data_IF_364801603781
#
_entry.id   IF_364801603781
#
_cell.length_a   1.000
_cell.length_b   1.000
_cell.length_c   1.000
_cell.angle_alpha   90.00
_cell.angle_beta   90.00
_cell.angle_gamma   90.00
#
_symmetry.space_group_name_H-M   'P 1'
#
loop_
_entity.id
_entity.type
_entity.pdbx_description
1 polymer ?
#
# COMPACT_ATOMS: atom_id res chain seq x y z
N UNK A 1 -0.03 -22.83 -11.01
CA UNK A 1 -0.26 -21.61 -10.24
C UNK A 1 1.33 -22.33 -9.38
N UNK A 2 2.01 -21.15 -8.83
CA UNK A 2 3.06 -21.83 -7.57
C UNK A 2 2.19 -21.74 -6.70
N UNK A 3 2.25 -22.79 -5.29
CA UNK A 3 2.10 -22.77 -4.04
C UNK A 3 2.75 -21.63 -2.90
N UNK A 4 2.23 -20.98 -2.19
CA UNK A 4 3.01 -20.19 -0.94
C UNK A 4 2.91 -21.22 0.73
N UNK A 5 2.95 -22.64 0.13
CA UNK A 5 2.96 -22.90 1.61
C UNK A 5 4.06 -22.70 2.39
N UNK A 6 3.66 -22.28 3.84
CA UNK A 6 4.77 -21.96 4.80
C UNK A 6 5.03 -20.53 4.67
N UNK A 7 4.95 -19.61 3.58
CA UNK A 7 4.96 -18.29 3.07
C UNK A 7 4.45 -17.84 4.01
N UNK A 8 5.49 -16.62 4.52
CA UNK A 8 4.74 -15.32 5.16
C UNK A 8 4.78 -14.24 4.58
N UNK A 9 3.50 -13.65 4.07
CA UNK A 9 2.69 -12.26 3.04
C UNK A 9 2.21 -11.09 3.99
N UNK A 10 2.98 -9.71 3.89
CA UNK A 10 2.64 -8.97 4.84
C UNK A 10 2.09 -7.84 3.80
N UNK A 11 0.79 -7.28 3.56
CA UNK A 11 -0.30 -6.32 2.94
C UNK A 11 -0.59 -5.69 3.43
N UNK A 12 0.15 -3.81 3.42
CA UNK A 12 -0.49 -3.03 3.28
C UNK A 12 -1.31 -2.26 2.76
N UNK A 13 -2.80 -1.68 2.80
CA UNK A 13 -3.82 -1.39 1.71
C UNK A 13 -4.79 -0.81 2.33
N UNK A 14 -5.18 0.48 1.77
CA UNK A 14 -5.97 1.46 2.28
C UNK A 14 -5.72 2.95 1.88
N UNK A 15 -5.97 4.21 2.42
CA UNK A 15 -5.17 5.20 2.73
C UNK A 15 -5.35 5.06 4.40
N UNK A 16 -4.27 5.79 4.73
CA UNK A 16 -4.08 6.53 6.33
C UNK A 16 -4.85 7.81 6.26
N UNK A 17 -5.35 8.23 7.30
CA UNK A 17 -6.21 9.61 7.76
C UNK A 17 -4.75 10.45 8.40
N UNK A 18 -4.53 12.12 8.24
CA UNK A 18 -4.12 13.05 8.81
C UNK A 18 -5.33 13.88 9.65
N UNK A 19 -6.35 13.63 10.99
CA UNK A 19 -6.63 14.22 11.48
C UNK A 19 -6.29 15.47 11.60
N UNK A 20 -7.84 16.73 11.60
CA UNK A 20 -7.95 17.89 11.31
C UNK A 20 -8.33 18.37 12.64
N UNK A 21 -9.27 18.20 13.05
CA UNK A 21 -9.99 17.93 14.22
C UNK A 21 -10.81 16.44 14.84
N UNK A 22 -11.92 17.01 15.75
CA UNK A 22 -12.77 15.31 15.79
C UNK A 22 -14.06 15.03 15.34
N UNK A 23 -13.83 15.47 14.17
CA UNK A 23 -14.71 15.59 13.02
C UNK A 23 -14.39 15.60 11.47
N UNK A 24 -13.04 15.88 11.08
CA UNK A 24 -12.63 16.18 10.12
C UNK A 24 -10.89 15.31 10.00
N UNK A 25 -10.70 14.72 8.96
CA UNK A 25 -9.18 14.41 8.09
C UNK A 25 -8.92 15.08 6.82
N UNK A 26 -8.15 14.58 6.69
CA UNK A 26 -7.37 14.94 5.13
C UNK A 26 -6.72 13.07 4.95
N UNK A 27 -7.55 12.60 3.67
CA UNK A 27 -6.77 11.63 3.04
C UNK A 27 -6.62 11.08 1.34
N UNK A 28 -6.29 10.27 1.21
CA UNK A 28 -5.71 10.00 0.19
C UNK A 28 -7.46 9.29 -0.60
N UNK A 29 -7.60 9.16 -1.69
CA UNK A 29 -8.84 8.80 -2.31
C UNK A 29 -8.15 6.81 -2.65
N UNK A 30 -8.39 6.00 -1.57
CA UNK A 30 -8.46 4.82 -2.10
C UNK A 30 -9.20 3.83 -1.69
N UNK A 31 -10.10 2.70 -1.51
CA UNK A 31 -10.56 2.07 -1.13
C UNK A 31 -10.01 0.48 -0.46
N UNK A 32 -8.31 0.75 -1.17
CA UNK A 32 -7.56 -0.70 -0.44
C UNK A 32 -8.00 -1.79 -1.53
N UNK A 33 -9.05 -1.55 -2.50
CA UNK A 33 -9.61 -3.04 -3.56
C UNK A 33 -8.38 -3.97 -3.25
N UNK A 34 -7.15 -3.27 -4.24
CA UNK A 34 -5.53 -3.92 -5.05
C UNK A 34 -5.48 -4.85 -3.82
N UNK A 35 -5.15 -4.14 -2.83
CA UNK A 35 -4.64 -4.84 -1.39
C UNK A 35 -5.18 -5.71 -0.98
N UNK A 36 -6.81 -5.53 -1.27
CA UNK A 36 -7.78 -6.86 -1.02
C UNK A 36 -7.48 -8.20 -1.81
N UNK A 37 -7.28 -7.75 -3.41
CA UNK A 37 -6.87 -8.60 -4.11
C UNK A 37 -5.82 -9.57 -4.24
N UNK A 38 -4.65 -8.68 -3.52
CA UNK A 38 -3.19 -9.09 -3.48
C UNK A 38 -3.15 -10.43 -2.43
N UNK A 39 -4.13 -9.95 -0.73
CA UNK A 39 -4.02 -10.21 0.43
C UNK A 39 -5.18 -11.80 -0.17
N UNK A 40 -5.80 -11.93 -0.89
CA UNK A 40 -7.29 -13.14 -1.02
C UNK A 40 -6.15 -14.02 -2.18
N UNK A 41 -5.29 -13.68 -3.37
CA UNK A 41 -4.57 -14.29 -4.34
C UNK A 41 -3.79 -15.27 -3.03
N UNK A 42 -2.94 -14.70 -1.95
CA UNK A 42 -1.71 -15.07 -1.51
C UNK A 42 -2.46 -16.10 -0.64
N UNK A 43 -3.65 -16.10 -0.36
CA UNK A 43 -4.73 -17.02 0.88
C UNK A 43 -4.98 -18.42 -0.11
N UNK A 44 -5.40 -17.28 -1.15
CA UNK A 44 -5.60 -18.83 -2.17
C UNK A 44 -4.51 -19.67 -2.26
N UNK A 45 -3.49 -19.48 -2.69
CA UNK A 45 -1.98 -19.77 -3.05
C UNK A 45 -1.63 -20.58 -1.57
N UNK A 46 -1.98 -20.33 -0.09
CA UNK A 46 -2.03 -20.99 1.12
C UNK A 46 -0.90 -20.22 1.98
N UNK A 47 -0.55 -19.03 1.42
CA UNK A 47 0.40 -18.29 2.48
C UNK A 47 -0.35 -17.97 3.53
N UNK A 48 0.57 -17.35 4.67
CA UNK A 48 0.24 -16.55 5.79
C UNK A 48 0.08 -15.34 5.66
N UNK A 49 -0.94 -14.69 5.78
CA UNK A 49 -0.86 -12.84 5.45
C UNK A 49 -1.54 -12.51 6.91
N UNK A 50 -0.55 -11.27 6.82
CA UNK A 50 -0.77 -9.84 7.42
C UNK A 50 -1.18 -8.96 6.96
N UNK A 51 -2.74 -8.48 6.93
CA UNK A 51 -3.01 -7.32 6.30
C UNK A 51 -3.41 -6.10 7.49
N UNK A 52 -2.73 -5.08 7.04
CA UNK A 52 -2.37 -3.71 7.93
C UNK A 52 -3.33 -3.12 7.05
N UNK A 53 -4.91 -1.86 7.15
CA UNK A 53 -5.79 -1.98 6.57
C UNK A 53 -6.14 -0.45 7.22
N UNK A 54 -6.44 0.58 6.25
CA UNK A 54 -6.73 1.75 6.77
C UNK A 54 -8.11 1.96 7.26
N UNK A 55 -8.39 2.47 8.33
CA UNK A 55 -9.79 2.32 8.94
C UNK A 55 -11.15 2.40 8.08
N UNK A 56 -11.96 1.86 8.00
CA UNK A 56 -13.14 1.62 6.73
C UNK A 56 -12.71 1.69 5.54
N UNK A 57 -11.28 1.19 5.36
CA UNK A 57 -10.86 0.22 3.89
C UNK A 57 -11.95 -1.52 4.07
N UNK A 58 -11.62 -1.83 2.70
CA UNK A 58 -11.79 -2.83 2.50
C UNK A 58 -11.10 -3.61 2.66
N UNK A 59 -11.50 -4.88 3.20
CA UNK A 59 -10.86 -6.11 3.93
C UNK A 59 -11.03 -7.82 2.74
N UNK A 60 -9.73 -8.15 3.23
CA UNK A 60 -10.19 -9.48 2.54
C UNK A 60 -11.45 -10.45 3.06
N UNK A 61 -12.18 -11.13 1.76
CA UNK A 61 -12.96 -12.11 2.77
C UNK A 61 -12.13 -13.46 2.78
N UNK A 62 -12.31 -13.69 3.95
CA UNK A 62 -11.72 -15.11 4.30
C UNK A 62 -12.68 -16.13 4.86
N UNK A 63 -12.89 -17.42 4.89
CA UNK A 63 -13.48 -18.47 4.94
C UNK A 63 -13.19 -18.16 6.62
N UNK A 64 -14.35 -18.82 7.60
CA UNK A 64 -14.45 -19.19 8.81
C UNK A 64 -13.18 -19.93 9.15
N UNK A 65 -12.72 -20.74 8.09
CA UNK A 65 -11.41 -21.72 8.60
C UNK A 65 -10.04 -21.38 8.27
N UNK A 66 -9.83 -20.32 7.29
CA UNK A 66 -8.59 -19.93 7.69
C UNK A 66 -7.74 -19.35 8.74
N UNK A 67 -6.90 -19.70 9.23
CA UNK A 67 -6.01 -19.66 10.88
C UNK A 67 -4.88 -18.71 9.95
N UNK A 68 -4.99 -18.66 8.77
CA UNK A 68 -3.89 -17.57 8.09
C UNK A 68 -4.29 -16.48 7.71
N UNK A 69 -4.93 -15.93 8.08
CA UNK A 69 -5.11 -14.29 8.10
C UNK A 69 -5.01 -13.73 9.49
N UNK A 70 -4.40 -12.54 9.47
CA UNK A 70 -4.39 -11.53 10.48
C UNK A 70 -4.73 -10.22 9.74
N UNK A 71 -5.60 -9.90 10.62
CA UNK A 71 -6.11 -8.24 9.97
C UNK A 71 -5.64 -6.86 11.58
N UNK A 72 -5.16 -6.23 11.09
CA UNK A 72 -4.84 -5.15 11.70
C UNK A 72 -5.23 -3.74 11.15
N UNK A 73 -5.83 -3.23 11.78
CA UNK A 73 -6.55 -2.13 11.52
C UNK A 73 -5.43 -1.14 12.00
N UNK A 74 -5.93 0.60 11.22
CA UNK A 74 -4.74 1.90 11.64
C UNK A 74 -5.59 2.87 10.91
N UNK A 75 -5.16 4.05 11.13
CA UNK A 75 -5.58 5.46 10.95
C UNK A 75 -4.92 6.26 10.66
N UNK A 76 -4.25 6.40 11.37
CA UNK A 76 -2.73 7.45 10.91
C UNK A 76 -1.45 7.01 10.45
N UNK A 77 -0.98 7.85 9.84
CA UNK A 77 0.68 7.58 9.46
C UNK A 77 1.42 6.94 11.04
N UNK A 78 1.19 7.08 12.00
CA UNK A 78 2.07 7.09 12.82
C UNK A 78 1.35 5.78 13.51
N UNK A 79 0.24 5.62 13.26
CA UNK A 79 -0.38 3.83 13.80
C UNK A 79 -0.18 2.82 12.39
N UNK A 80 0.35 3.39 11.46
CA UNK A 80 1.06 2.49 10.70
C UNK A 80 2.17 2.31 10.96
N UNK A 81 3.23 3.25 11.03
CA UNK A 81 4.45 3.08 11.77
C UNK A 81 4.41 1.86 12.82
N UNK A 82 3.96 2.29 13.50
CA UNK A 82 3.89 1.43 15.27
C UNK A 82 3.22 -0.32 15.06
N UNK A 83 2.06 -0.40 14.22
CA UNK A 83 1.93 -1.55 13.27
C UNK A 83 2.87 -1.89 12.77
N UNK A 84 3.33 -1.51 11.82
CA UNK A 84 4.92 -2.33 10.38
C UNK A 84 6.00 -2.57 12.08
N UNK A 85 6.25 -1.88 12.77
CA UNK A 85 7.66 -2.25 13.67
C UNK A 85 6.99 -3.41 14.80
N UNK A 86 5.66 -3.06 15.05
CA UNK A 86 5.27 -4.33 15.77
C UNK A 86 5.14 -5.95 14.93
N UNK A 87 4.56 -5.59 14.21
CA UNK A 87 4.50 -7.00 13.12
C UNK A 87 5.88 -7.98 13.06
N UNK A 88 6.83 -6.70 12.19
CA UNK A 88 8.37 -7.02 11.92
C UNK A 88 8.85 -7.25 13.17
N UNK A 89 8.73 -7.03 14.37
CA UNK A 89 9.29 -7.25 16.01
C UNK A 89 8.83 -9.00 15.94
N UNK A 90 7.49 -9.09 15.64
CA UNK A 90 7.45 -10.37 16.13
C UNK A 90 7.60 -11.61 15.32
N UNK A 91 7.69 -11.48 13.46
CA UNK A 91 7.20 -11.96 12.66
C UNK A 91 8.42 -11.75 11.36
N UNK A 92 8.88 -12.59 10.53
CA UNK A 92 9.54 -12.70 9.42
C UNK A 92 8.60 -12.82 8.10
N UNK A 93 8.86 -11.87 7.31
CA UNK A 93 7.99 -11.75 6.01
C UNK A 93 8.81 -12.07 5.14
N UNK A 94 8.41 -13.40 4.23
CA UNK A 94 9.50 -13.81 2.91
C UNK A 94 8.61 -12.64 1.90
N UNK A 95 7.82 -11.90 1.75
CA UNK A 95 7.14 -11.14 1.29
C UNK A 95 6.21 -10.01 1.78
N UNK A 96 6.69 -8.99 1.14
CA UNK A 96 5.83 -7.68 1.62
C UNK A 96 5.34 -6.83 0.36
N UNK A 97 3.98 -6.46 0.41
CA UNK A 97 3.32 -5.61 -0.65
C UNK A 97 2.84 -4.44 0.01
N UNK A 98 3.40 -3.11 0.22
CA UNK A 98 3.11 -1.85 0.23
C UNK A 98 2.25 -1.13 -0.17
N UNK A 99 1.07 -2.01 -0.36
CA UNK A 99 -0.02 -0.90 -1.44
C UNK A 99 -1.03 0.07 -0.69
N UNK A 100 -0.96 0.03 0.55
CA UNK A 100 -1.65 1.38 1.26
C UNK A 100 -0.77 2.92 0.58
N UNK A 101 -2.32 3.65 0.11
CA UNK A 101 -1.92 5.10 -0.07
C UNK A 101 -1.44 6.08 1.64
N UNK A 102 -0.61 5.97 1.84
CA UNK A 102 0.21 6.82 2.79
C UNK A 102 0.35 8.05 2.81
N UNK A 103 -0.46 9.35 3.55
CA UNK A 103 -0.23 10.82 3.38
C UNK A 103 1.34 10.69 3.26
N UNK A 104 1.69 11.85 2.35
CA UNK A 104 3.05 12.42 2.49
C UNK A 104 3.45 13.64 3.30
N UNK A 105 1.67 13.91 3.70
CA UNK A 105 1.96 15.55 4.35
C UNK A 105 0.45 15.16 5.47
N UNK A 106 0.77 15.77 6.52
CA UNK A 106 -0.20 15.77 7.55
C UNK A 106 -0.79 17.04 8.33
N UNK A 107 -1.59 17.10 8.64
CA UNK A 107 -1.93 18.17 9.79
C UNK A 107 -0.76 18.34 11.30
N UNK A 108 0.03 19.67 11.05
CA UNK A 108 0.90 19.90 11.98
C UNK A 108 0.03 19.44 13.52
N UNK A 109 -0.77 19.86 13.93
CA UNK A 109 -1.62 20.12 15.01
C UNK A 109 -2.96 19.31 14.74
N UNK A 110 -3.60 18.69 15.30
CA UNK A 110 -4.48 18.48 15.74
C UNK A 110 -5.69 19.11 16.86
N UNK A 111 -6.67 19.37 16.44
CA UNK A 111 -7.25 20.14 17.26
C UNK A 111 -8.63 19.29 17.84
N UNK A 112 -8.23 19.10 19.48
CA UNK A 112 -9.12 18.40 20.16
C UNK A 112 -10.84 18.57 20.28
N UNK A 113 -11.25 19.70 19.84
CA UNK A 113 -12.49 20.15 19.89
C UNK A 113 -12.92 20.90 18.64
N UNK A 114 -14.51 20.71 17.35
CA UNK A 114 -14.88 20.80 16.80
C UNK A 114 -14.39 21.88 16.06
N UNK A 115 -13.59 22.42 15.52
CA UNK A 115 -13.43 24.11 14.69
C UNK A 115 -15.22 24.45 14.25
N UNK A 116 -15.19 25.69 14.82
CA UNK A 116 -16.75 26.03 14.00
C UNK A 116 -16.50 26.78 12.54
N UNK A 117 -17.70 26.66 11.74
CA UNK A 117 -17.57 26.63 10.71
C UNK A 117 -18.37 28.95 10.52
N UNK A 118 -17.74 29.48 10.88
CA UNK A 118 -18.27 30.95 10.95
C UNK A 118 -17.15 31.55 10.47
N UNK A 119 -16.12 31.09 10.08
CA UNK A 119 -14.38 31.67 9.54
C UNK A 119 -14.80 32.05 7.82
N UNK A 120 -14.44 32.81 7.22
CA UNK A 120 -14.76 32.92 5.55
C UNK A 120 -13.14 32.26 5.12
N UNK A 121 -12.09 31.72 5.94
CA UNK A 121 -10.95 31.01 5.91
C UNK A 121 -10.27 30.18 6.77
N UNK A 122 -9.79 29.30 6.11
CA UNK A 122 -9.37 28.07 7.85
C UNK A 122 -8.15 27.71 6.93
N UNK A 123 -6.99 28.40 7.15
CA UNK A 123 -5.38 27.79 6.91
C UNK A 123 -4.67 26.80 7.96
N UNK A 124 -4.59 25.70 6.74
CA UNK A 124 -3.96 24.07 7.68
C UNK A 124 -2.71 24.11 7.36
N UNK A 125 -1.63 24.10 8.53
CA UNK A 125 -0.32 23.45 7.83
C UNK A 125 -0.04 22.27 7.87
N UNK A 126 0.40 21.98 6.93
CA UNK A 126 0.59 20.40 6.55
C UNK A 126 2.14 20.44 6.82
N UNK A 127 2.74 19.44 7.79
CA UNK A 127 4.21 18.51 8.10
C UNK A 127 4.28 17.43 7.01
N UNK A 128 5.56 16.96 6.33
CA UNK A 128 5.99 15.46 6.08
C UNK A 128 6.10 14.66 7.21
N UNK A 129 5.50 13.53 6.87
CA UNK A 129 5.37 12.20 7.06
C UNK A 129 6.95 11.29 6.75
N UNK A 130 7.16 10.71 7.68
CA UNK A 130 8.29 9.65 7.45
C UNK A 130 7.78 8.91 6.57
N UNK A 131 8.48 8.31 5.56
CA UNK A 131 8.41 7.29 4.17
C UNK A 131 8.25 6.14 4.58
N UNK A 132 7.14 5.62 5.27
CA UNK A 132 7.10 3.71 5.81
C UNK A 132 7.67 2.81 4.69
N UNK A 133 7.20 2.85 3.47
CA UNK A 133 8.36 1.98 2.73
C UNK A 133 10.11 2.12 3.36
N UNK A 134 10.85 2.84 3.26
CA UNK A 134 12.13 2.80 3.92
C UNK A 134 11.82 2.56 5.37
N UNK A 135 11.17 2.56 6.21
CA UNK A 135 11.19 2.24 7.75
C UNK A 135 10.92 0.43 7.25
N UNK A 136 10.09 -0.09 6.27
CA UNK A 136 9.91 -1.51 5.63
C UNK A 136 11.17 -2.40 5.80
N UNK A 137 11.52 -1.61 4.81
CA UNK A 137 12.56 -2.14 4.46
C UNK A 137 14.22 -2.21 5.36
N UNK A 138 14.35 -1.18 6.45
CA UNK A 138 15.18 -1.28 7.05
C UNK A 138 14.82 -2.08 8.04
N UNK A 139 13.81 -2.82 8.33
CA UNK A 139 13.27 -3.76 9.70
C UNK A 139 13.56 -5.07 9.36
N UNK A 140 12.59 -5.23 7.22
CA UNK A 140 13.14 -6.78 6.81
C UNK A 140 13.65 -6.17 5.44
N UNK A 141 15.20 -6.45 5.67
CA UNK A 141 16.22 -6.25 4.56
C UNK A 141 16.38 -7.38 3.42
N UNK A 142 15.68 -8.37 4.27
CA UNK A 142 15.74 -9.78 3.82
C UNK A 142 14.45 -10.03 2.23
N UNK A 143 13.21 -9.36 2.81
CA UNK A 143 11.97 -9.49 2.55
C UNK A 143 11.73 -8.99 1.30
N UNK A 144 10.94 -9.86 0.15
CA UNK A 144 10.96 -9.29 -1.12
C UNK A 144 9.97 -8.08 -0.99
N UNK A 145 10.49 -6.78 -1.02
CA UNK A 145 9.82 -5.83 -1.29
C UNK A 145 8.89 -5.09 -2.77
N UNK A 146 7.31 -4.96 -2.33
CA UNK A 146 6.66 -4.30 -3.87
C UNK A 146 6.33 -3.02 -3.17
N UNK A 147 6.84 -1.95 -3.99
CA UNK A 147 6.30 -0.73 -3.74
C UNK A 147 5.44 -0.32 -4.86
N UNK A 148 4.21 0.21 -4.45
CA UNK A 148 3.52 0.98 -5.51
C UNK A 148 3.32 2.68 -6.14
N UNK A 149 3.49 2.61 -7.13
CA UNK A 149 3.68 4.21 -7.68
C UNK A 149 2.39 4.38 -8.57
N UNK A 150 1.35 5.25 -8.34
CA UNK A 150 0.60 6.10 -8.64
C UNK A 150 0.88 7.27 -9.87
N UNK A 151 0.64 7.69 -11.08
CA UNK A 151 0.97 8.55 -11.15
C UNK A 151 -0.06 9.16 -12.51
N UNK A 152 -0.70 10.57 -12.54
CA UNK A 152 -1.45 11.02 -13.09
C UNK A 152 -1.06 11.94 -14.39
N UNK A 153 -1.82 11.10 -15.71
CA UNK A 153 -1.66 11.40 -17.11
C UNK A 153 0.10 11.75 -17.44
N UNK A 154 0.25 11.02 -17.19
CA UNK A 154 1.88 10.01 -17.94
C UNK A 154 2.03 9.39 -19.31
N UNK A 155 3.19 9.92 -19.84
CA UNK A 155 3.22 8.69 -20.82
C UNK A 155 3.99 7.47 -20.10
N UNK A 156 4.00 6.29 -20.92
CA UNK A 156 4.72 4.66 -20.48
C UNK A 156 5.93 5.06 -20.42
N UNK A 157 6.42 6.11 -20.98
CA UNK A 157 7.77 5.78 -20.69
C UNK A 157 8.00 6.81 -19.31
N UNK A 158 7.80 7.96 -19.26
CA UNK A 158 7.74 8.23 -18.07
C UNK A 158 7.19 7.54 -16.63
N UNK A 159 6.13 7.47 -16.86
CA UNK A 159 5.42 6.33 -15.74
C UNK A 159 6.70 5.22 -15.45
N UNK A 160 7.11 4.18 -16.41
CA UNK A 160 8.12 3.35 -16.04
C UNK A 160 9.41 3.81 -15.36
N UNK A 161 10.19 5.50 -16.28
CA UNK A 161 11.50 5.72 -15.30
C UNK A 161 10.74 6.23 -14.21
N UNK A 162 9.95 7.05 -13.39
CA UNK A 162 9.34 7.98 -12.08
C UNK A 162 9.30 6.08 -11.38
N UNK A 163 8.54 5.10 -11.80
CA UNK A 163 8.62 4.18 -10.85
C UNK A 163 9.81 3.42 -10.62
N UNK A 164 10.79 3.00 -12.05
CA UNK A 164 12.60 2.83 -11.23
C UNK A 164 12.90 4.04 -10.65
N UNK A 165 12.68 4.70 -10.58
CA UNK A 165 13.69 6.01 -9.32
C UNK A 165 12.88 5.63 -7.53
N UNK A 166 11.71 5.11 -7.55
CA UNK A 166 10.82 5.01 -6.40
C UNK A 166 11.82 3.83 -6.08
N UNK A 167 11.58 2.29 -6.98
CA UNK A 167 12.12 1.38 -6.78
C UNK A 167 13.40 1.44 -6.13
N UNK A 168 14.52 1.81 -6.55
CA UNK A 168 15.65 2.04 -6.47
C UNK A 168 15.96 3.01 -5.20
N UNK A 169 15.35 4.20 -5.32
CA UNK A 169 15.17 4.73 -3.83
C UNK A 169 15.06 4.62 -2.31
N UNK A 170 14.00 3.28 -2.70
CA UNK A 170 13.42 2.64 -1.46
C UNK A 170 13.65 0.98 -1.09
N UNK A 171 15.29 0.82 -2.23
CA UNK A 171 15.66 -0.61 -2.87
C UNK A 171 14.57 -1.67 -2.29
N UNK A 172 13.38 -1.31 -3.09
CA UNK A 172 12.40 -2.64 -3.63
C UNK A 172 12.53 -3.50 -4.41
N UNK A 173 12.19 -4.93 -4.75
CA UNK A 173 12.46 -5.48 -5.36
C UNK A 173 11.68 -5.67 -6.85
N UNK A 174 10.62 -5.03 -6.48
CA UNK A 174 9.67 -4.97 -7.62
C UNK A 174 9.01 -3.45 -7.27
N UNK A 175 8.33 -2.73 -8.19
CA UNK A 175 7.21 -1.94 -8.24
C UNK A 175 5.91 -1.97 -9.44
N UNK A 176 4.91 -1.79 -8.88
CA UNK A 176 4.15 -1.67 -9.85
C UNK A 176 4.04 -0.12 -9.89
N UNK A 177 3.24 0.20 -11.55
CA UNK A 177 3.24 1.54 -11.70
C UNK A 177 2.03 1.30 -12.69
N UNK A 178 1.31 2.25 -12.45
CA UNK A 178 -0.23 2.78 -13.02
C UNK A 178 -0.63 4.11 -13.05
N UNK A 179 -1.24 4.35 -14.01
CA UNK A 179 -1.80 5.83 -14.34
C UNK A 179 -3.09 6.26 -13.73
N UNK A 180 -3.23 7.07 -12.94
CA UNK A 180 -4.90 7.37 -12.37
C UNK A 180 -5.89 7.43 -13.78
N UNK A 181 -4.79 8.78 -14.66
CA UNK A 181 -6.09 8.86 -16.18
C UNK A 181 -6.42 7.49 -17.05
N UNK A 182 -5.90 6.23 -16.90
CA UNK A 182 -5.55 4.89 -17.82
C UNK A 182 -7.20 4.64 -16.77
N UNK A 183 -7.10 4.49 -15.43
CA UNK A 183 -8.11 4.12 -14.41
C UNK A 183 -9.26 4.82 -14.80
N UNK A 184 -9.19 6.26 -15.05
CA UNK A 184 -10.48 6.90 -14.93
C UNK A 184 -11.41 6.58 -16.50
N UNK A 185 -10.59 6.17 -17.71
CA UNK A 185 -11.07 5.60 -18.78
C UNK A 185 -11.22 4.19 -18.63
N UNK A 186 -11.37 3.42 -17.16
CA UNK A 186 -11.56 2.18 -17.07
C UNK A 186 -10.48 1.32 -18.09
N UNK A 187 -8.87 1.60 -18.07
CA UNK A 187 -8.16 0.79 -18.36
C UNK A 187 -7.05 0.84 -17.06
N UNK A 188 -7.22 -0.22 -15.93
CA UNK A 188 -6.79 -0.09 -15.34
C UNK A 188 -5.40 -0.93 -15.68
N UNK A 189 -4.50 -0.31 -16.38
CA UNK A 189 -3.03 -1.25 -16.57
C UNK A 189 -2.02 -0.66 -15.83
N UNK A 190 -1.80 -1.88 -15.67
CA UNK A 190 -0.06 -2.01 -14.73
C UNK A 190 0.55 -2.63 -14.89
N UNK A 191 2.35 -1.82 -14.75
CA UNK A 191 3.18 -1.93 -15.17
C UNK A 191 3.80 -2.74 -14.04
N UNK A 192 4.66 -4.09 -13.90
CA UNK A 192 5.76 -4.28 -12.93
C UNK A 192 7.11 -4.19 -13.59
N UNK A 193 7.98 -3.55 -12.53
CA UNK A 193 9.48 -3.29 -12.93
C UNK A 193 10.45 -3.83 -12.10
N UNK A 194 11.28 -4.29 -12.65
CA UNK A 194 12.40 -4.79 -11.90
C UNK A 194 13.45 -4.28 -11.48
N UNK A 195 14.65 -4.20 -10.60
CA UNK A 195 15.64 -2.92 -10.50
C UNK A 195 16.54 -2.59 -11.80
N UNK A 196 16.32 -3.32 -12.53
CA UNK A 196 17.07 -3.22 -14.12
C UNK A 196 16.07 -2.36 -14.61
N UNK A 197 15.10 -1.73 -14.24
CA UNK A 197 14.10 -1.29 -15.16
C UNK A 197 13.12 -1.66 -16.06
N UNK A 198 13.38 -2.76 -16.30
CA UNK A 198 13.13 -3.59 -16.99
C UNK A 198 11.34 -4.23 -16.92
N UNK A 199 10.22 -3.40 -17.68
CA UNK A 199 8.74 -4.09 -17.49
C UNK A 199 8.85 -5.59 -17.56
N UNK A 200 9.12 -6.65 -16.42
CA UNK A 200 8.94 -7.80 -16.54
C UNK A 200 7.49 -8.35 -16.68
N UNK A 201 6.55 -7.39 -16.71
CA UNK A 201 4.70 -8.17 -16.59
C UNK A 201 4.04 -6.46 -16.56
N UNK A 202 2.81 -6.76 -18.18
CA UNK A 202 2.01 -5.84 -18.11
C UNK A 202 0.74 -6.66 -17.80
N UNK A 203 -0.22 -6.32 -17.05
CA UNK A 203 -1.75 -6.56 -16.05
C UNK A 203 -2.56 -5.35 -16.32
N UNK A 204 -3.81 -6.03 -17.12
CA UNK A 204 -4.75 -5.51 -17.25
C UNK A 204 -5.97 -5.83 -16.02
N UNK A 205 -6.54 -5.11 -15.09
CA UNK A 205 -7.49 -4.69 -13.89
C UNK A 205 -6.75 -5.18 -12.89
N UNK A 206 -7.30 -5.08 -11.70
CA UNK A 206 -6.83 -5.34 -10.30
C UNK A 206 -6.70 -7.05 -10.21
N UNK A 207 -7.66 -7.49 -10.80
CA UNK A 207 -7.19 -9.39 -10.61
C UNK A 207 -6.14 -9.80 -11.22
N UNK A 208 -5.78 -9.00 -12.34
CA UNK A 208 -4.65 -9.52 -13.11
C UNK A 208 -3.06 -8.99 -12.16
N UNK A 209 -3.12 -7.66 -11.87
CA UNK A 209 -2.31 -6.99 -11.37
C UNK A 209 -1.85 -8.22 -9.85
N UNK A 210 -2.84 -8.25 -9.46
CA UNK A 210 -3.00 -9.45 -7.96
C UNK A 210 -2.12 -10.53 -8.01
N UNK A 211 -2.84 -11.31 -9.05
CA UNK A 211 -1.68 -12.86 -9.49
C UNK A 211 -0.66 -12.36 -9.91
N UNK A 212 0.07 -11.13 -10.85
CA UNK A 212 1.03 -11.34 -11.19
C UNK A 212 1.94 -10.97 -10.45
N UNK A 213 1.33 -9.96 -9.47
CA UNK A 213 2.65 -9.90 -8.12
C UNK A 213 2.85 -10.95 -7.07
N UNK A 214 1.65 -11.83 -6.71
CA UNK A 214 1.57 -12.88 -6.36
C UNK A 214 2.69 -13.97 -7.00
N UNK A 215 2.79 -14.20 -8.24
CA UNK A 215 3.75 -15.09 -9.12
C UNK A 215 5.38 -14.71 -9.22
N UNK A 216 5.11 -12.68 -8.63
CA UNK A 216 6.75 -12.88 -8.64
C UNK A 216 7.21 -13.08 -7.12
N UNK A 217 6.25 -13.54 -6.19
CA UNK A 217 6.87 -13.78 -4.94
C UNK A 217 7.05 -15.35 -4.89
N UNK A 218 6.50 -16.39 -5.97
CA UNK A 218 6.80 -17.81 -5.62
C UNK A 218 8.18 -18.22 -6.73
#
# INVERSE_FOLDING_TARGET
MKRLSGKRVLVTSGPTRGRIDVIRYISNISTGRLGVLIAEEALKREAHVTFIYGKESQTPHCPPEAERLCLVEVETVDDLIRAVREEMGRTRYDAIAHAMAVLDYVPETYISEKTASGKEEWWIKLVKTPKVIKIIRELAPEAFLIGFKLEYNRTKEELIRIAHNSLLNNKANLVLANDLADIERGEHIGYLIDPQGQVVAVAKGKEEIARKIIDAIG
#
